data_IF_239309909437
#
_entry.id   IF_239309909437
#
_cell.length_a   1.000
_cell.length_b   1.000
_cell.length_c   1.000
_cell.angle_alpha   90.00
_cell.angle_beta   90.00
_cell.angle_gamma   90.00
#
_symmetry.space_group_name_H-M   'P 1'
#
loop_
_entity.id
_entity.type
_entity.pdbx_description
1 polymer ?
#
# COMPACT_ATOMS: atom_id res chain seq x y z
N UNK A 1 46.49 -13.18 12.54
CA UNK A 1 45.89 -12.44 13.53
C UNK A 1 45.50 -11.08 12.76
N UNK A 2 44.18 -11.87 12.35
CA UNK A 2 43.16 -10.23 12.31
C UNK A 2 42.37 -9.81 13.56
N UNK A 3 42.55 -9.15 14.03
CA UNK A 3 42.41 -8.65 15.46
C UNK A 3 40.71 -8.28 15.39
N UNK A 4 40.02 -9.78 16.87
CA UNK A 4 39.04 -9.77 17.13
C UNK A 4 38.08 -7.94 17.05
N UNK A 5 38.33 -7.33 17.06
CA UNK A 5 38.07 -5.86 17.29
C UNK A 5 37.26 -5.32 16.05
N UNK A 6 37.84 -6.10 14.49
CA UNK A 6 37.23 -5.11 13.11
C UNK A 6 35.42 -6.40 13.07
N UNK A 7 35.02 -7.40 13.49
CA UNK A 7 34.30 -8.20 13.53
C UNK A 7 32.87 -7.23 13.85
N UNK A 8 32.64 -6.62 15.26
CA UNK A 8 31.36 -5.72 15.34
C UNK A 8 31.68 -4.46 14.41
N UNK A 9 32.86 -3.81 13.77
CA UNK A 9 32.66 -2.81 13.06
C UNK A 9 32.48 -3.69 11.28
N UNK A 10 32.69 -4.27 11.05
CA UNK A 10 32.03 -4.88 9.85
C UNK A 10 30.80 -5.49 9.80
N UNK A 11 30.65 -5.65 10.90
CA UNK A 11 29.00 -5.62 10.92
C UNK A 11 28.31 -4.63 11.12
N UNK A 12 28.50 -3.76 11.92
CA UNK A 12 27.91 -2.21 11.82
C UNK A 12 28.02 -1.32 10.89
N UNK A 13 28.98 -1.76 9.81
CA UNK A 13 29.24 -1.10 8.40
C UNK A 13 28.00 -2.33 7.52
N UNK A 14 28.00 -3.26 7.58
CA UNK A 14 27.15 -4.19 6.79
C UNK A 14 25.64 -3.41 7.28
N UNK A 15 25.01 -3.20 8.58
CA UNK A 15 23.93 -2.52 8.94
C UNK A 15 23.38 -1.17 8.56
N UNK A 16 24.75 -0.74 7.97
CA UNK A 16 24.50 0.31 7.72
C UNK A 16 24.43 0.33 6.08
N UNK A 17 24.48 -0.72 5.52
CA UNK A 17 24.46 -1.25 3.64
C UNK A 17 23.04 -1.53 4.10
N UNK A 18 22.76 -1.99 4.79
CA UNK A 18 20.98 -2.32 4.56
C UNK A 18 19.92 -0.99 4.08
N UNK A 19 19.32 -1.14 3.25
CA UNK A 19 18.36 -0.14 2.36
C UNK A 19 17.54 -0.65 3.04
N UNK A 20 16.96 0.37 4.14
CA UNK A 20 15.62 0.05 4.62
C UNK A 20 14.73 -0.18 3.62
N UNK A 21 14.70 -1.56 3.72
CA UNK A 21 13.72 -2.00 2.50
C UNK A 21 12.08 -2.05 3.37
N UNK A 22 11.59 -1.23 3.02
CA UNK A 22 10.21 -0.65 2.69
C UNK A 22 10.08 0.75 2.05
N UNK A 23 9.43 1.00 0.93
CA UNK A 23 9.05 1.88 0.14
C UNK A 23 7.45 1.84 -0.31
N UNK A 24 7.41 2.72 -1.40
CA UNK A 24 6.05 2.97 -1.90
C UNK A 24 6.62 3.92 -3.34
N UNK A 25 4.90 3.05 -3.87
CA UNK A 25 5.26 3.94 -5.34
C UNK A 25 5.70 5.93 -5.36
N UNK A 26 5.22 5.56 -4.14
CA UNK A 26 5.32 7.64 -3.66
C UNK A 26 6.90 7.97 -3.37
N UNK A 27 7.52 6.56 -2.78
CA UNK A 27 9.04 7.35 -2.45
C UNK A 27 9.47 6.79 -3.49
N UNK A 28 9.34 6.20 -4.37
CA UNK A 28 9.92 5.17 -5.91
C UNK A 28 10.15 7.17 -6.82
N UNK A 29 8.82 7.63 -6.95
CA UNK A 29 8.80 8.61 -7.74
C UNK A 29 9.32 10.29 -6.40
N UNK A 30 9.30 9.78 -5.39
CA UNK A 30 10.02 10.84 -4.48
C UNK A 30 8.85 11.83 -3.96
N UNK A 31 7.58 11.46 -4.09
CA UNK A 31 6.13 12.34 -4.34
C UNK A 31 6.01 12.05 -2.38
N UNK A 32 5.64 13.52 -2.06
CA UNK A 32 4.68 13.89 -0.77
C UNK A 32 3.13 13.70 -0.95
N UNK A 33 2.76 12.51 0.32
CA UNK A 33 0.97 12.08 -0.11
C UNK A 33 0.68 13.09 0.47
N UNK A 34 1.12 14.28 1.17
CA UNK A 34 0.38 15.41 1.73
C UNK A 34 0.73 16.49 1.07
N UNK A 35 1.46 16.74 -0.03
CA UNK A 35 1.38 17.76 -0.94
C UNK A 35 1.03 17.50 -2.57
N UNK A 36 1.46 16.14 -2.70
CA UNK A 36 1.76 15.86 -4.26
C UNK A 36 0.25 15.64 -4.35
N UNK A 37 -1.09 15.91 -4.76
CA UNK A 37 -2.25 15.38 -5.24
C UNK A 37 -2.14 14.39 -6.58
N UNK A 38 -2.68 13.26 -6.29
CA UNK A 38 -3.12 12.34 -7.27
C UNK A 38 -4.07 12.30 -7.85
N UNK A 39 -3.65 13.20 -9.40
CA UNK A 39 -5.09 13.81 -10.25
C UNK A 39 -5.92 12.78 -10.37
N UNK A 40 -5.46 11.56 -10.83
CA UNK A 40 -6.67 9.92 -11.06
C UNK A 40 -7.41 9.44 -10.16
N UNK A 41 -6.73 9.71 -8.51
CA UNK A 41 -7.64 9.95 -7.54
C UNK A 41 -8.74 11.00 -7.27
N UNK A 42 -8.74 12.21 -7.47
CA UNK A 42 -9.21 13.34 -7.83
C UNK A 42 -10.49 13.23 -8.57
N UNK A 43 -10.37 12.84 -9.64
CA UNK A 43 -11.08 12.67 -11.05
C UNK A 43 -11.97 11.11 -10.46
N UNK A 44 -11.17 10.00 -10.07
CA UNK A 44 -12.00 9.36 -9.75
C UNK A 44 -13.17 9.61 -8.58
N UNK A 45 -12.61 9.97 -7.48
CA UNK A 45 -13.34 10.35 -6.33
C UNK A 45 -14.60 11.37 -7.25
N UNK A 46 -14.72 12.40 -7.63
CA UNK A 46 -15.75 13.17 -8.36
C UNK A 46 -16.79 12.31 -9.41
N UNK A 47 -16.21 11.42 -10.23
CA UNK A 47 -17.16 10.11 -10.88
C UNK A 47 -17.66 9.24 -10.04
N UNK A 48 -16.94 8.98 -8.55
CA UNK A 48 -17.89 8.09 -7.94
C UNK A 48 -18.82 8.75 -6.84
N UNK A 49 -18.20 10.28 -6.38
CA UNK A 49 -19.24 11.00 -5.75
C UNK A 49 -20.90 10.82 -6.41
N UNK A 50 -20.37 11.58 -8.55
CA UNK A 50 -21.96 11.62 -8.97
C UNK A 50 -22.70 10.44 -9.15
N UNK A 51 -22.06 8.77 -9.25
CA UNK A 51 -22.22 8.00 -9.44
C UNK A 51 -23.23 6.92 -8.55
N UNK A 52 -22.61 7.28 -7.36
CA UNK A 52 -23.17 6.26 -6.06
C UNK A 52 -24.02 7.12 -5.49
N UNK A 53 -25.17 6.84 -4.77
CA UNK A 53 -25.99 7.29 -3.76
C UNK A 53 -25.25 7.71 -2.48
N UNK A 54 -24.11 7.85 -2.39
CA UNK A 54 -23.97 7.58 -0.59
C UNK A 54 -24.67 8.47 0.53
N UNK A 55 -24.62 7.69 1.60
CA UNK A 55 -25.75 9.09 2.86
C UNK A 55 -24.84 9.70 3.36
N UNK A 56 -25.78 11.19 3.32
CA UNK A 56 -25.10 12.34 3.43
C UNK A 56 -24.40 12.81 2.02
N UNK A 57 -25.10 12.88 0.68
CA UNK A 57 -24.69 12.93 -0.86
C UNK A 57 -24.92 14.69 -1.16
N UNK A 58 -26.03 15.00 -0.25
CA UNK A 58 -26.40 16.51 -0.23
C UNK A 58 -25.21 17.47 0.13
N UNK A 59 -23.92 17.34 0.73
CA UNK A 59 -22.66 17.91 1.13
C UNK A 59 -21.61 17.92 0.57
N UNK A 60 -21.61 18.79 -0.39
CA UNK A 60 -20.10 18.27 -1.41
C UNK A 60 -19.23 19.57 -1.03
N UNK A 61 -18.48 18.82 0.00
CA UNK A 61 -17.81 19.14 0.25
C UNK A 61 -16.08 18.54 0.37
N UNK A 62 -14.78 18.88 0.57
CA UNK A 62 -13.32 18.12 0.58
C UNK A 62 -13.71 16.95 2.03
N UNK A 63 -14.04 17.83 3.13
CA UNK A 63 -14.41 17.21 4.58
C UNK A 63 -15.31 15.35 3.94
N UNK A 64 -16.01 15.10 2.93
CA UNK A 64 -16.63 13.90 2.53
C UNK A 64 -15.64 12.80 2.10
N UNK A 65 -14.37 13.23 1.38
CA UNK A 65 -13.93 12.30 1.57
C UNK A 65 -13.48 11.53 2.21
N UNK A 66 -13.18 11.61 3.88
CA UNK A 66 -12.96 11.18 5.35
C UNK A 66 -14.41 10.06 5.60
N UNK A 67 -15.54 10.65 5.31
CA UNK A 67 -16.32 10.01 4.88
C UNK A 67 -16.61 8.82 3.81
N UNK A 68 -16.19 9.04 2.85
CA UNK A 68 -16.96 8.19 1.92
C UNK A 68 -15.51 7.09 1.99
N UNK A 69 -14.61 7.08 2.26
CA UNK A 69 -13.71 6.28 2.89
C UNK A 69 -14.04 5.06 3.57
N UNK A 70 -15.20 5.37 4.44
CA UNK A 70 -16.10 4.65 5.26
C UNK A 70 -17.15 3.17 4.30
N UNK A 71 -17.22 3.36 3.18
CA UNK A 71 -18.04 2.99 2.32
C UNK A 71 -17.41 1.83 1.65
N UNK A 72 -17.46 0.79 1.78
CA UNK A 72 -17.36 -0.16 0.94
C UNK A 72 -17.11 -0.18 -0.53
N UNK A 73 -18.89 0.35 -0.90
CA UNK A 73 -19.20 0.62 -2.16
C UNK A 73 -18.13 1.99 -2.52
N UNK A 74 -18.16 2.57 -2.45
CA UNK A 74 -17.01 3.97 -2.55
C UNK A 74 -15.43 3.45 -3.03
N UNK A 75 -15.17 2.60 -1.83
CA UNK A 75 -14.10 2.09 -2.31
C UNK A 75 -14.01 0.99 -3.33
N UNK A 76 -14.87 0.28 -3.76
CA UNK A 76 -15.17 -0.90 -5.00
C UNK A 76 -15.50 0.12 -6.16
N UNK A 77 -15.85 1.08 -6.77
CA UNK A 77 -16.18 1.76 -7.76
C UNK A 77 -14.42 2.68 -7.64
N UNK A 78 -14.08 3.35 -6.80
CA UNK A 78 -12.61 3.97 -6.79
C UNK A 78 -11.48 2.75 -7.41
N UNK A 79 -11.58 2.06 -6.84
CA UNK A 79 -10.75 0.37 -7.42
C UNK A 79 -10.95 0.13 -9.07
N UNK A 80 -12.32 0.26 -9.42
CA UNK A 80 -12.46 0.01 -10.42
C UNK A 80 -12.19 1.74 -11.50
N UNK A 81 -12.56 2.55 -11.30
CA UNK A 81 -12.15 3.56 -11.95
C UNK A 81 -10.73 3.88 -11.81
N UNK A 82 -10.28 3.55 -11.15
CA UNK A 82 -8.39 3.77 -11.07
C UNK A 82 -7.66 3.10 -12.05
N UNK A 83 -8.43 1.54 -12.05
CA UNK A 83 -7.68 0.85 -13.32
C UNK A 83 -8.03 1.43 -14.69
N UNK A 84 -9.22 2.23 -14.52
CA UNK A 84 -9.89 2.51 -16.26
C UNK A 84 -9.31 4.05 -16.55
N UNK A 85 -9.22 4.99 -15.71
CA UNK A 85 -8.38 6.10 -15.80
C UNK A 85 -6.96 6.75 -15.78
N UNK A 86 -6.17 6.04 -14.60
CA UNK A 86 -4.76 6.04 -14.36
C UNK A 86 -4.07 5.98 -15.65
N UNK A 87 -3.29 6.49 -16.32
CA UNK A 87 -2.45 6.33 -17.12
C UNK A 87 -1.58 5.40 -17.52
N UNK A 88 -0.94 4.55 -16.34
CA UNK A 88 0.06 3.79 -16.39
C UNK A 88 0.19 3.18 -14.73
N UNK A 89 0.99 2.05 -14.66
CA UNK A 89 0.83 1.29 -13.63
C UNK A 89 1.29 1.98 -12.28
N UNK A 90 2.44 2.46 -12.75
CA UNK A 90 2.79 3.78 -11.25
C UNK A 90 1.69 4.61 -11.11
N UNK A 91 1.05 5.03 -11.79
CA UNK A 91 0.25 6.46 -11.41
C UNK A 91 -1.14 5.96 -10.33
N UNK A 92 -1.17 4.34 -11.31
CA UNK A 92 -2.52 3.91 -10.91
C UNK A 92 -1.91 3.54 -8.84
N UNK A 93 -0.73 2.88 -9.15
CA UNK A 93 -0.17 2.69 -7.50
C UNK A 93 0.23 3.23 -7.03
N UNK A 94 0.31 4.72 -7.10
CA UNK A 94 0.56 6.18 -6.42
C UNK A 94 -0.92 6.63 -6.07
N UNK A 95 -2.23 6.81 -7.06
CA UNK A 95 -3.18 6.69 -6.41
C UNK A 95 -3.66 5.84 -5.15
N UNK A 96 -3.41 4.80 -5.45
CA UNK A 96 -4.04 3.83 -4.46
C UNK A 96 -3.20 4.48 -2.87
N UNK A 97 -1.98 4.42 -3.07
CA UNK A 97 -1.06 4.99 -2.23
C UNK A 97 -1.48 6.19 -1.51
N UNK A 98 -1.63 6.92 -1.90
CA UNK A 98 -2.73 8.70 -1.82
C UNK A 98 -3.64 7.98 -0.95
N UNK A 99 -4.50 7.20 -1.83
CA UNK A 99 -5.91 7.16 -0.97
C UNK A 99 -5.79 6.25 0.26
N UNK A 100 -5.13 5.46 0.25
CA UNK A 100 -5.10 5.20 1.60
C UNK A 100 -4.13 6.22 3.00
N UNK A 101 -3.51 6.94 2.31
CA UNK A 101 -2.89 8.17 3.33
C UNK A 101 -4.16 9.15 3.48
N UNK A 102 -4.71 9.57 2.88
CA UNK A 102 -6.00 10.81 3.13
C UNK A 102 -6.94 9.93 3.39
N UNK A 103 -7.35 8.86 3.07
CA UNK A 103 -8.32 7.83 4.40
C UNK A 103 -7.91 7.55 5.57
N UNK A 104 -6.58 7.43 5.92
CA UNK A 104 -5.67 7.02 6.99
C UNK A 104 -5.74 8.44 8.00
N UNK A 105 -5.70 9.69 7.40
CA UNK A 105 -5.99 10.52 8.18
C UNK A 105 -6.70 11.16 8.95
N UNK A 106 -8.10 10.83 8.45
CA UNK A 106 -9.38 10.73 8.16
C UNK A 106 -10.09 9.41 9.65
N UNK A 107 -8.85 8.93 9.87
CA UNK A 107 -9.07 7.93 10.51
C UNK A 107 -9.79 6.50 10.39
N UNK A 108 -9.62 6.24 8.93
CA UNK A 108 -10.11 5.16 8.09
C UNK A 108 -9.28 4.46 7.61
N UNK A 109 -9.16 3.34 8.34
CA UNK A 109 -7.90 2.32 7.54
C UNK A 109 -8.32 1.07 6.41
N UNK A 110 -8.05 1.62 5.11
CA UNK A 110 -8.76 1.08 4.40
C UNK A 110 -7.03 0.31 3.50
N UNK A 111 -6.35 -0.31 4.29
CA UNK A 111 -4.95 -0.98 3.66
C UNK A 111 -5.51 -2.06 3.03
N UNK A 112 -6.42 -2.89 2.50
CA UNK A 112 -6.69 -3.78 1.99
C UNK A 112 -7.32 -3.03 0.63
N UNK A 113 -7.57 -2.16 0.03
CA UNK A 113 -7.25 -1.10 -1.12
C UNK A 113 -6.92 -1.54 -1.70
N UNK A 114 -7.21 -1.70 -2.70
CA UNK A 114 -6.27 -3.19 -4.55
C UNK A 114 -6.85 -2.45 -4.94
N UNK A 115 -5.99 -2.39 -6.28
CA UNK A 115 -6.71 -2.28 -7.93
C UNK A 115 -7.54 -3.94 -8.08
N UNK A 116 -7.96 -3.69 -9.27
CA UNK A 116 -9.18 -5.06 -9.38
C UNK A 116 -8.08 -6.06 -9.94
N UNK A 117 -8.09 -7.34 -9.79
CA UNK A 117 -7.14 -8.64 -10.30
C UNK A 117 -6.93 -8.73 -11.44
N UNK A 118 -7.53 -8.29 -12.22
CA UNK A 118 -7.63 -8.54 -13.99
C UNK A 118 -6.24 -7.67 -14.26
N UNK A 119 -6.18 -6.31 -13.71
CA UNK A 119 -5.39 -4.72 -13.81
C UNK A 119 -4.12 -5.24 -13.44
N UNK A 120 -4.24 -5.84 -12.07
CA UNK A 120 -2.46 -6.26 -11.66
C UNK A 120 -1.90 -7.34 -12.54
N UNK A 121 -2.79 -8.57 -13.26
CA UNK A 121 -2.43 -9.27 -14.30
C UNK A 121 -2.08 -8.73 -15.41
N UNK A 122 -2.74 -7.39 -16.08
CA UNK A 122 -1.92 -6.92 -17.09
C UNK A 122 -1.07 -6.21 -16.92
N UNK A 123 -0.73 -5.83 -15.73
CA UNK A 123 0.32 -4.51 -15.52
C UNK A 123 1.14 -5.56 -14.70
N UNK A 124 1.50 -7.08 -14.37
CA UNK A 124 2.34 -7.34 -13.38
C UNK A 124 3.54 -7.29 -13.36
N UNK A 125 4.49 -6.65 -14.54
CA UNK A 125 5.98 -7.01 -14.77
C UNK A 125 6.01 -5.69 -14.05
N UNK A 126 5.05 -4.84 -13.73
CA UNK A 126 5.11 -3.21 -13.12
C UNK A 126 5.27 -4.12 -11.41
N UNK A 127 3.94 -4.61 -10.90
CA UNK A 127 3.72 -4.98 -9.66
C UNK A 127 4.32 -5.78 -8.90
N UNK A 128 5.21 -7.08 -9.98
CA UNK A 128 6.59 -7.79 -9.11
C UNK A 128 7.49 -7.55 -9.74
N UNK A 129 8.14 -6.45 -10.09
CA UNK A 129 8.98 -5.70 -10.43
C UNK A 129 10.05 -5.67 -9.47
N UNK A 130 11.30 -6.40 -9.12
CA UNK A 130 12.29 -5.79 -7.70
C UNK A 130 12.31 -4.37 -7.21
N UNK A 131 12.15 -3.09 -8.29
CA UNK A 131 11.92 -2.01 -7.81
C UNK A 131 10.72 -1.63 -6.73
N UNK A 132 9.50 -2.32 -7.34
CA UNK A 132 8.40 -2.27 -7.02
C UNK A 132 8.22 -2.99 -5.25
N UNK A 133 9.21 -4.47 -5.66
CA UNK A 133 8.91 -5.08 -4.41
C UNK A 133 10.19 -4.83 -3.49
N UNK A 134 11.16 -4.72 -4.17
CA UNK A 134 12.70 -4.23 -2.99
C UNK A 134 12.10 -2.84 -2.29
N UNK A 135 11.54 -2.11 -2.77
CA UNK A 135 10.82 -0.81 -1.91
C UNK A 135 9.53 -1.33 -1.23
N UNK A 136 9.54 -2.06 -0.91
CA UNK A 136 8.39 -2.04 0.49
C UNK A 136 6.72 -1.74 0.07
N UNK A 137 6.10 -2.40 -1.15
CA UNK A 137 4.74 -3.05 -0.94
C UNK A 137 4.62 -4.33 -0.52
N UNK A 138 4.80 -4.73 0.72
CA UNK A 138 4.27 -5.87 1.51
C UNK A 138 2.71 -5.65 1.13
N UNK A 139 2.40 -6.23 -0.15
CA UNK A 139 1.01 -6.48 -0.83
C UNK A 139 0.57 -7.74 0.46
N UNK A 140 -0.76 -7.10 0.98
CA UNK A 140 -1.52 -7.90 2.08
C UNK A 140 -1.09 -9.55 1.09
N UNK A 141 -0.26 -10.51 1.91
CA UNK A 141 -0.32 -11.85 1.75
C UNK A 141 -1.46 -12.33 2.64
N UNK A 142 -2.62 -12.21 2.24
CA UNK A 142 -3.88 -13.02 2.50
C UNK A 142 -2.94 -14.55 3.15
N UNK A 143 -2.80 -14.32 4.30
CA UNK A 143 -2.18 -16.02 4.70
C UNK A 143 -3.10 -16.95 4.55
N UNK A 144 -2.89 -17.39 3.04
CA UNK A 144 -3.16 -18.59 2.52
C UNK A 144 -2.37 -19.84 3.66
N UNK A 145 -2.62 -20.05 4.93
CA UNK A 145 -2.07 -20.62 5.89
C UNK A 145 -2.43 -22.42 5.01
N UNK A 146 -0.73 -22.90 4.71
CA UNK A 146 -1.37 -24.22 4.19
C UNK A 146 -1.52 -25.07 5.59
N UNK A 147 -2.41 -26.00 5.72
CA UNK A 147 -2.85 -26.57 7.00
C UNK A 147 -2.46 -27.99 6.93
N UNK A 148 -0.85 -27.48 6.67
CA UNK A 148 0.32 -28.51 7.65
C UNK A 148 1.54 -27.74 8.49
N UNK A 149 1.37 -26.80 8.82
CA UNK A 149 1.99 -25.99 9.79
C UNK A 149 1.41 -26.06 11.29
N UNK A 150 0.49 -27.02 11.40
CA UNK A 150 0.43 -26.93 13.04
C UNK A 150 0.44 -28.77 13.70
N UNK A 151 1.74 -29.26 13.12
CA UNK A 151 2.85 -30.83 13.72
C UNK A 151 3.92 -30.07 13.86
N UNK A 152 3.87 -30.06 15.45
CA UNK A 152 5.34 -30.57 16.24
C UNK A 152 6.06 -29.13 16.33
N UNK A 153 6.10 -28.44 17.47
CA UNK A 153 7.80 -29.08 18.29
C UNK A 153 7.44 -28.57 19.23
N UNK A 154 7.38 -29.67 20.66
CA UNK A 154 7.60 -29.03 21.95
C UNK A 154 9.03 -28.69 22.64
N UNK A 155 9.12 -28.54 23.99
CA UNK A 155 10.36 -27.52 24.39
C UNK A 155 10.81 -26.29 23.88
N UNK A 156 10.61 -25.60 24.86
CA UNK A 156 11.88 -24.70 25.84
C UNK A 156 11.15 -24.19 26.87
N UNK A 157 10.40 -24.94 27.71
CA UNK A 157 10.85 -24.58 28.85
C UNK A 157 12.46 -24.49 30.00
N UNK A 158 12.66 -23.04 30.35
CA UNK A 158 13.58 -23.33 31.37
C UNK A 158 14.53 -22.34 31.34
N UNK A 159 15.08 -21.61 32.23
CA UNK A 159 16.17 -21.05 32.76
C UNK A 159 16.93 -19.60 32.31
N UNK A 160 16.32 -18.28 32.50
CA UNK A 160 17.32 -17.35 32.99
C UNK A 160 16.94 -15.90 33.16
#
# INVERSE_FOLDING_TARGET
MLSNVYRPLLALALLMLLPSILASAQSQFKLDLDRDISTCWIDCSGRVTDTINLPGRDINDPSFITKNCQFDDYLSYMSACLAQVCQSAPDAAYAVEYGREICHKAGVDISNFTLPQSYLEEASEYFTSAEYTSRGVRGVQVWGIPGWLLVLSPLALVLL
#
